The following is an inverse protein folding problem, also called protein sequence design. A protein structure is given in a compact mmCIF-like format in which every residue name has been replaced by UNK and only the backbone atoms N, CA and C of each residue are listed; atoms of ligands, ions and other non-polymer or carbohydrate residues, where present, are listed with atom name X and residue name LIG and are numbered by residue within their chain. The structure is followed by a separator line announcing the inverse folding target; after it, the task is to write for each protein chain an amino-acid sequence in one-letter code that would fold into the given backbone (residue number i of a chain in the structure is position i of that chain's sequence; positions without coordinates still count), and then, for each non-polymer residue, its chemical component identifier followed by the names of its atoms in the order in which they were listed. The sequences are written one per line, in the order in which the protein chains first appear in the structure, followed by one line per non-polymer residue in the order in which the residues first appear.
data_IF_788185476917
#
_entry.id   IF_788185476917
#
_cell.length_a   1.000
_cell.length_b   1.000
_cell.length_c   1.000
_cell.angle_alpha   90.00
_cell.angle_beta   90.00
_cell.angle_gamma   90.00
#
_symmetry.space_group_name_H-M   'P 1'
#
loop_
_entity.id
_entity.type
_entity.pdbx_description
1 polymer ?
#
# COMPACT_ATOMS: atom_id res chain seq x y z
N UNK A 1 10.95 6.40 8.28
CA UNK A 1 9.68 5.40 8.37
C UNK A 1 9.22 5.34 6.78
N UNK A 2 8.73 6.47 6.39
CA UNK A 2 7.72 6.69 5.16
C UNK A 2 8.61 5.97 3.75
N UNK A 3 9.86 6.58 3.68
CA UNK A 3 10.60 6.45 2.22
C UNK A 3 10.72 5.20 2.30
N UNK A 4 11.62 4.20 3.43
CA UNK A 4 11.96 3.14 3.62
C UNK A 4 11.03 1.98 3.07
N UNK A 5 10.28 2.22 3.15
CA UNK A 5 8.37 1.29 2.98
C UNK A 5 8.66 1.57 1.59
N UNK A 6 8.28 2.91 1.19
CA UNK A 6 7.77 3.05 -0.41
C UNK A 6 9.58 2.31 -1.41
N UNK A 7 10.47 2.66 -0.71
CA UNK A 7 11.71 1.89 -1.47
C UNK A 7 11.38 0.03 -1.96
N UNK A 8 10.49 -0.51 -0.62
CA UNK A 8 10.32 -1.56 -0.53
C UNK A 8 8.64 -1.86 -1.16
N UNK A 9 7.76 -0.61 -2.02
CA UNK A 9 6.83 -1.45 -2.30
C UNK A 9 7.11 -1.60 -3.83
N UNK A 10 6.36 -2.44 -4.76
CA UNK A 10 6.21 -2.37 -6.22
C UNK A 10 5.62 -0.58 -6.78
N UNK A 11 6.12 0.04 -7.83
CA UNK A 11 5.27 0.55 -8.31
C UNK A 11 3.46 0.58 -8.23
N UNK A 12 3.26 -0.36 -8.66
CA UNK A 12 1.61 -0.78 -8.50
C UNK A 12 1.43 -0.38 -6.90
N UNK A 13 1.92 -0.99 -6.01
CA UNK A 13 1.72 -0.87 -4.74
C UNK A 13 1.84 0.56 -3.90
N UNK A 14 2.80 1.34 -4.65
CA UNK A 14 3.39 2.54 -3.74
C UNK A 14 2.13 3.74 -4.44
N UNK A 15 1.60 3.40 -5.87
CA UNK A 15 0.26 4.01 -6.05
C UNK A 15 -0.94 3.95 -5.70
N UNK A 16 -1.08 2.22 -5.43
CA UNK A 16 -2.35 1.54 -4.37
C UNK A 16 -2.12 2.66 -2.78
N UNK A 17 -1.11 2.79 -2.30
CA UNK A 17 -0.59 3.24 -0.98
C UNK A 17 -1.04 4.76 -1.19
N UNK A 18 -0.79 5.58 -1.97
CA UNK A 18 -0.73 6.52 -2.10
C UNK A 18 -1.93 7.09 -2.73
N UNK A 19 -3.04 6.45 -3.04
CA UNK A 19 -4.30 6.60 -4.01
C UNK A 19 -5.13 6.27 -2.21
N UNK A 20 -5.08 5.47 -1.66
CA UNK A 20 -5.43 5.32 -0.55
C UNK A 20 -4.99 6.51 1.09
N UNK A 21 -3.85 6.80 0.81
CA UNK A 21 -3.72 8.15 1.15
C UNK A 21 -4.19 9.46 1.26
N UNK A 22 -4.57 9.40 -0.23
CA UNK A 22 -5.38 10.72 -0.54
C UNK A 22 -6.95 10.79 -0.11
N UNK A 23 -7.38 9.18 0.15
CA UNK A 23 -8.23 8.93 0.71
C UNK A 23 -9.56 8.71 -0.39
N UNK A 24 -8.64 7.78 -1.65
CA UNK A 24 -10.06 7.96 -3.10
C UNK A 24 -10.70 6.28 -2.30
N UNK A 25 -11.51 5.96 -2.80
CA UNK A 25 -12.12 4.18 -2.29
C UNK A 25 -11.82 3.47 -2.76
N UNK A 26 -12.01 2.61 -3.09
CA UNK A 26 -10.89 0.91 -3.75
C UNK A 26 -11.57 0.78 -4.91
N UNK A 27 -12.91 1.54 -5.06
CA UNK A 27 -13.29 1.71 -6.38
C UNK A 27 -13.05 2.44 -7.85
N UNK A 28 -12.36 3.52 -6.80
CA UNK A 28 -11.91 4.46 -7.66
C UNK A 28 -10.40 4.59 -7.87
N UNK A 29 -9.84 3.42 -6.96
CA UNK A 29 -8.49 3.56 -7.17
C UNK A 29 -7.85 1.95 -8.00
N UNK A 30 -9.43 0.90 -8.04
CA UNK A 30 -9.47 0.43 -9.21
C UNK A 30 -9.87 0.74 -11.01
N UNK A 31 -10.22 2.05 -10.90
CA UNK A 31 -10.69 2.60 -12.14
C UNK A 31 -9.28 3.15 -12.99
N UNK A 32 -9.00 3.93 -11.50
CA UNK A 32 -7.45 4.90 -11.90
C UNK A 32 -6.10 3.96 -12.41
N UNK A 33 -6.39 2.76 -11.55
CA UNK A 33 -5.12 1.38 -11.81
C UNK A 33 -5.51 0.55 -12.77
N UNK A 34 -6.66 0.91 -13.46
CA UNK A 34 -7.49 -0.23 -14.44
C UNK A 34 -7.07 -1.72 -13.86
N UNK A 35 -7.47 -1.44 -12.61
CA UNK A 35 -7.03 -3.23 -12.01
C UNK A 35 -8.71 -3.40 -11.66
N UNK A 36 -9.09 -4.63 -11.01
CA UNK A 36 -10.17 -5.00 -10.17
C UNK A 36 -10.13 -4.61 -8.59
N UNK A 37 -11.05 -4.47 -8.07
CA UNK A 37 -10.79 -3.75 -6.51
C UNK A 37 -10.47 -5.12 -5.73
N UNK A 38 -10.51 -6.10 -6.34
CA UNK A 38 -10.17 -7.79 -5.10
C UNK A 38 -8.38 -7.63 -5.86
N UNK A 39 -7.85 -6.75 -6.72
CA UNK A 39 -6.59 -6.98 -7.03
C UNK A 39 -6.15 -5.46 -6.30
N UNK A 40 -6.58 -4.34 -5.90
CA UNK A 40 -6.72 -3.26 -5.22
C UNK A 40 -6.44 -4.09 -3.68
N UNK A 41 -7.15 -4.68 -2.95
CA UNK A 41 -7.17 -4.97 -1.67
C UNK A 41 -6.12 -5.88 -1.41
N UNK A 42 -5.93 -6.63 -2.60
CA UNK A 42 -5.01 -7.78 -2.13
C UNK A 42 -3.46 -6.85 -2.53
N UNK A 43 -3.36 -6.04 -3.19
CA UNK A 43 -2.04 -5.11 -3.04
C UNK A 43 -1.69 -4.26 -1.33
N UNK A 44 -2.94 -3.54 -1.32
CA UNK A 44 -2.90 -2.51 -0.01
C UNK A 44 -2.68 -3.84 1.11
N UNK A 45 -3.46 -4.94 1.32
CA UNK A 45 -2.68 -6.07 2.06
C UNK A 45 -1.44 -6.81 2.45
N UNK A 46 -0.50 -6.65 0.95
CA UNK A 46 0.62 -6.60 0.83
C UNK A 46 1.39 -5.21 1.52
N UNK A 47 1.21 -4.25 1.05
CA UNK A 47 1.75 -2.93 1.57
C UNK A 47 1.09 -3.32 2.71
N UNK A 48 0.34 -3.31 3.40
CA UNK A 48 0.03 -3.43 5.21
C UNK A 48 0.96 -4.31 5.90
N UNK A 49 1.32 -5.41 5.58
CA UNK A 49 2.03 -6.49 5.61
C UNK A 49 3.56 -6.02 5.94
N UNK A 50 4.10 -5.48 5.07
CA UNK A 50 5.56 -5.01 4.77
C UNK A 50 5.27 -3.33 5.38
N UNK A 51 4.53 -2.45 5.53
CA UNK A 51 4.59 -1.79 6.72
C UNK A 51 4.70 -2.15 8.09
N UNK A 52 3.73 -3.17 8.38
CA UNK A 52 3.32 -3.33 10.06
C UNK A 52 4.55 -4.35 10.71
N UNK A 53 5.54 -5.29 9.22
CA UNK A 53 6.88 -5.45 9.52
C UNK A 53 7.91 -4.79 9.82
N UNK A 54 7.96 -3.65 9.14
CA UNK A 54 8.80 -2.80 9.34
C UNK A 54 8.51 -1.75 10.53
N UNK A 55 7.62 -2.02 11.48
CA UNK A 55 6.91 -0.99 12.40
C UNK A 55 7.29 -1.93 13.08
N UNK A 56 6.89 -2.75 13.25
CA UNK A 56 7.59 -3.68 14.25
C UNK A 56 9.06 -4.32 14.63
N UNK A 57 9.85 -3.90 13.65
CA UNK A 57 10.93 -3.84 14.04
C UNK A 57 11.54 -2.84 14.27
N UNK A 58 10.73 -1.45 14.69
CA UNK A 58 10.97 -0.55 15.12
C UNK A 58 10.38 -0.24 16.69
N UNK A 59 9.53 -0.92 17.04
CA UNK A 59 9.32 -1.62 18.81
C UNK A 59 10.04 -2.58 19.12
N UNK A 60 11.23 -3.15 18.85
CA UNK A 60 11.92 -3.72 19.59
C UNK A 60 12.80 -3.32 20.31
N UNK A 61 12.70 -3.24 21.61
CA UNK A 61 13.56 -2.09 22.35
C UNK A 61 14.89 -2.60 22.46
#
# INVERSE_FOLDING_TARGET
IKARIQENLSDLESQVLLSYLEGKSYQEMARDLNRHVKSIDNALQRVKRKIEKNLAEIELP
#
